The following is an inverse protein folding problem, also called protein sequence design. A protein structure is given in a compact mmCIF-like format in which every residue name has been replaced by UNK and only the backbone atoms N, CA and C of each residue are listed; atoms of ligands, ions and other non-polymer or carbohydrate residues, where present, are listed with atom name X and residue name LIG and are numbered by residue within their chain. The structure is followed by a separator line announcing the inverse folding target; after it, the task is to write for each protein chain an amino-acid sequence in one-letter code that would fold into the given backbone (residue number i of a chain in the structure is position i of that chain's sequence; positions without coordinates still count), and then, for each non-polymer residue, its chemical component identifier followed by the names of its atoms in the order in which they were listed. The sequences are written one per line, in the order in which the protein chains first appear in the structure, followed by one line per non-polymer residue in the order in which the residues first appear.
data_IF_026424063717
#
_entry.id   IF_026424063717
#
_cell.length_a   1.000
_cell.length_b   1.000
_cell.length_c   1.000
_cell.angle_alpha   90.00
_cell.angle_beta   90.00
_cell.angle_gamma   90.00
#
_symmetry.space_group_name_H-M   'P 1'
#
loop_
_entity.id
_entity.type
_entity.pdbx_description
1 polymer ?
#
# COMPACT_ATOMS: atom_id res chain seq x y z
N UNK A 1 -27.73 -116.26 46.20
CA UNK A 1 -27.48 -116.46 47.54
C UNK A 1 -26.08 -115.30 46.96
N UNK A 2 -25.90 -114.24 48.44
CA UNK A 2 -26.29 -113.68 49.52
C UNK A 2 -26.58 -112.29 49.34
N UNK A 3 -27.87 -111.85 50.21
CA UNK A 3 -27.83 -110.61 51.34
C UNK A 3 -27.74 -109.68 50.89
N UNK A 4 -29.02 -108.37 50.64
CA UNK A 4 -29.35 -107.24 50.62
C UNK A 4 -28.92 -106.94 52.26
N UNK A 5 -28.08 -105.50 52.12
CA UNK A 5 -27.94 -104.70 53.49
C UNK A 5 -27.83 -103.08 52.63
N UNK A 6 -29.15 -102.54 52.54
CA UNK A 6 -28.54 -101.07 52.93
C UNK A 6 -28.52 -100.19 54.09
N UNK A 7 -27.90 -99.34 53.98
CA UNK A 7 -29.35 -98.18 54.66
C UNK A 7 -27.95 -96.71 54.18
N UNK A 8 -29.32 -95.46 53.74
CA UNK A 8 -29.16 -94.11 54.11
C UNK A 8 -27.79 -93.38 54.30
N UNK A 9 -27.90 -92.26 53.90
CA UNK A 9 -28.81 -91.04 53.31
C UNK A 9 -28.00 -90.19 52.67
N UNK A 10 -28.41 -88.48 52.70
CA UNK A 10 -28.60 -88.02 51.50
C UNK A 10 -27.52 -86.71 51.18
N UNK A 11 -27.42 -86.57 50.24
CA UNK A 11 -26.44 -85.29 49.75
C UNK A 11 -26.32 -85.00 48.44
N UNK A 12 -27.35 -84.20 47.73
CA UNK A 12 -26.99 -83.64 46.60
C UNK A 12 -26.64 -82.31 46.89
N UNK A 13 -25.34 -82.04 46.44
CA UNK A 13 -23.87 -81.47 46.31
C UNK A 13 -24.61 -80.54 44.51
N UNK A 14 -25.33 -79.92 44.53
CA UNK A 14 -25.61 -78.85 43.52
C UNK A 14 -24.17 -77.89 43.77
N UNK A 15 -24.24 -77.18 42.16
CA UNK A 15 -22.80 -76.53 42.33
C UNK A 15 -22.78 -75.32 42.98
N UNK A 16 -21.91 -74.91 44.31
CA UNK A 16 -21.85 -73.94 44.56
C UNK A 16 -21.94 -72.58 43.86
N UNK A 17 -23.11 -71.89 44.31
CA UNK A 17 -23.31 -70.55 43.77
C UNK A 17 -22.70 -69.60 44.66
N UNK A 18 -22.07 -69.56 45.27
CA UNK A 18 -21.00 -68.75 46.18
C UNK A 18 -19.84 -67.48 45.56
N UNK A 19 -19.77 -67.45 44.85
CA UNK A 19 -19.02 -66.59 43.84
C UNK A 19 -19.22 -65.41 43.25
N UNK A 20 -20.52 -65.12 43.70
CA UNK A 20 -21.25 -63.59 42.56
C UNK A 20 -21.10 -62.68 43.49
N UNK A 21 -20.28 -62.50 44.94
CA UNK A 21 -19.91 -61.69 46.06
C UNK A 21 -19.20 -60.80 46.08
N UNK A 22 -18.20 -60.49 44.89
CA UNK A 22 -17.02 -59.64 45.37
C UNK A 22 -16.47 -58.61 44.01
N UNK A 23 -17.50 -58.27 43.22
CA UNK A 23 -17.67 -57.73 42.23
C UNK A 23 -19.10 -56.56 41.79
N UNK A 24 -19.81 -56.02 43.13
CA UNK A 24 -20.82 -55.37 42.76
C UNK A 24 -20.69 -53.96 41.63
N UNK A 25 -21.03 -54.26 40.68
CA UNK A 25 -21.82 -53.67 39.83
C UNK A 25 -22.30 -51.80 40.18
N UNK A 26 -20.94 -50.93 40.69
CA UNK A 26 -21.66 -49.68 40.81
C UNK A 26 -22.09 -49.18 39.16
N UNK A 27 -23.51 -49.18 40.03
CA UNK A 27 -24.81 -48.62 39.08
C UNK A 27 -25.10 -47.19 39.79
N UNK A 28 -24.51 -46.79 40.14
CA UNK A 28 -24.31 -44.99 40.29
C UNK A 28 -24.34 -44.29 39.01
N UNK A 29 -25.48 -43.88 38.65
CA UNK A 29 -25.47 -43.18 37.17
C UNK A 29 -24.38 -42.25 37.34
N UNK A 30 -23.50 -42.18 36.42
CA UNK A 30 -22.32 -41.26 36.15
C UNK A 30 -23.45 -40.34 36.06
N UNK A 31 -23.07 -39.54 37.12
CA UNK A 31 -24.05 -37.71 36.73
C UNK A 31 -23.09 -37.05 35.03
N UNK A 32 -24.53 -37.59 34.30
CA UNK A 32 -23.16 -36.94 32.71
C UNK A 32 -23.41 -34.83 33.17
N UNK A 33 -23.72 -34.83 34.37
CA UNK A 33 -23.60 -33.84 34.59
C UNK A 33 -22.02 -32.96 34.98
N UNK A 34 -21.32 -33.59 34.55
CA UNK A 34 -19.74 -33.02 34.51
C UNK A 34 -19.34 -32.90 33.13
N UNK A 35 -20.30 -33.04 31.96
CA UNK A 35 -20.26 -32.53 30.70
C UNK A 35 -21.01 -31.60 30.46
N UNK A 36 -21.55 -30.65 31.35
CA UNK A 36 -22.11 -29.31 30.83
C UNK A 36 -20.84 -28.95 30.23
N UNK A 37 -20.85 -28.61 29.00
CA UNK A 37 -20.31 -27.78 27.76
C UNK A 37 -19.29 -26.56 28.74
N UNK A 38 -18.31 -26.50 29.31
CA UNK A 38 -17.87 -25.53 29.36
C UNK A 38 -18.19 -24.67 27.84
N UNK A 39 -19.04 -23.30 28.79
CA UNK A 39 -19.19 -22.57 27.39
C UNK A 39 -18.38 -21.60 28.21
N UNK A 40 -16.99 -21.82 27.08
CA UNK A 40 -16.14 -20.99 27.09
C UNK A 40 -17.09 -19.44 26.54
N UNK A 41 -17.20 -18.40 27.12
CA UNK A 41 -17.94 -17.11 26.88
C UNK A 41 -16.78 -16.79 26.08
N UNK A 42 -16.79 -17.28 24.73
CA UNK A 42 -15.46 -16.91 24.27
C UNK A 42 -16.03 -15.82 23.63
N UNK A 43 -15.10 -14.85 24.35
CA UNK A 43 -14.91 -13.14 24.18
C UNK A 43 -15.70 -12.71 23.12
N UNK A 44 -16.68 -12.63 23.12
CA UNK A 44 -17.41 -12.23 21.85
C UNK A 44 -17.02 -11.07 21.27
N UNK A 45 -16.15 -10.31 22.36
CA UNK A 45 -15.78 -9.06 22.25
C UNK A 45 -14.88 -8.92 21.55
N UNK A 46 -13.38 -10.47 21.33
CA UNK A 46 -12.74 -10.51 20.94
C UNK A 46 -12.33 -10.39 19.35
N UNK A 47 -13.49 -10.89 18.45
CA UNK A 47 -13.68 -10.64 16.94
C UNK A 47 -13.90 -9.28 17.04
N UNK A 48 -14.25 -8.71 17.64
CA UNK A 48 -14.88 -7.01 17.74
C UNK A 48 -14.12 -5.95 17.84
N UNK A 49 -13.11 -6.48 18.95
CA UNK A 49 -11.77 -5.31 18.80
C UNK A 49 -10.88 -5.81 17.66
N UNK A 50 -10.91 -7.16 17.07
CA UNK A 50 -9.82 -7.23 15.92
C UNK A 50 -10.63 -6.29 15.06
N UNK A 51 -11.39 -6.26 14.39
CA UNK A 51 -12.20 -5.73 13.45
C UNK A 51 -12.31 -3.92 13.55
N UNK A 52 -12.21 -3.71 15.05
CA UNK A 52 -11.87 -2.12 15.39
C UNK A 52 -10.69 -1.47 15.29
N UNK A 53 -9.28 -3.15 15.49
CA UNK A 53 -8.25 -2.28 15.25
C UNK A 53 -7.86 -2.46 13.44
N UNK A 54 -8.67 -3.52 13.05
CA UNK A 54 -8.70 -2.99 11.65
C UNK A 54 -8.94 -1.95 11.11
N UNK A 55 -10.41 -1.23 11.61
CA UNK A 55 -10.69 0.14 11.57
C UNK A 55 -9.62 1.07 11.04
N UNK A 56 -9.23 1.39 12.46
CA UNK A 56 -7.92 2.20 12.77
C UNK A 56 -7.01 1.78 11.83
N UNK A 57 -6.58 0.86 11.43
CA UNK A 57 -5.12 0.41 10.61
C UNK A 57 -5.59 1.24 9.68
N UNK A 58 -6.83 0.65 8.93
CA UNK A 58 -6.93 1.32 7.30
C UNK A 58 -7.81 3.04 7.60
N UNK A 59 -7.96 3.28 8.60
CA UNK A 59 -8.31 5.07 8.51
C UNK A 59 -6.79 5.47 8.60
N UNK A 60 -5.97 5.12 9.55
CA UNK A 60 -4.28 5.67 9.35
C UNK A 60 -3.60 5.31 7.79
N UNK A 61 -4.02 4.38 7.78
CA UNK A 61 -3.53 4.23 5.69
C UNK A 61 -4.25 5.26 5.00
N UNK A 62 -5.40 5.62 5.07
CA UNK A 62 -6.39 6.74 4.36
C UNK A 62 -5.64 7.69 4.53
N UNK A 63 -5.58 7.97 6.19
CA UNK A 63 -4.89 9.59 6.67
C UNK A 63 -3.45 9.75 6.01
N UNK A 64 -2.50 8.43 5.81
CA UNK A 64 -1.19 9.11 5.32
C UNK A 64 -1.37 8.89 3.74
N UNK A 65 -2.61 8.27 2.95
CA UNK A 65 -2.65 8.24 1.52
C UNK A 65 -2.77 9.50 1.35
N UNK A 66 -3.25 10.50 2.08
CA UNK A 66 -3.58 12.15 1.87
C UNK A 66 -2.59 12.81 1.96
N UNK A 67 -1.56 12.62 2.62
CA UNK A 67 -0.25 13.48 2.92
C UNK A 67 1.08 13.52 1.72
N UNK A 68 1.27 12.50 0.89
CA UNK A 68 2.44 12.29 0.56
C UNK A 68 2.00 11.63 -1.38
N UNK A 69 1.17 12.71 -1.66
CA UNK A 69 0.49 12.06 -3.38
C UNK A 69 0.85 13.38 -3.96
N UNK A 70 1.77 13.87 -4.66
CA UNK A 70 2.05 14.65 -5.82
C UNK A 70 0.74 14.62 -6.57
N UNK A 71 -0.17 15.32 -6.64
CA UNK A 71 -1.23 15.15 -7.75
C UNK A 71 -0.93 16.14 -8.89
N UNK A 72 -0.92 15.75 -10.07
CA UNK A 72 -0.74 16.20 -11.25
C UNK A 72 -2.20 17.22 -11.48
N UNK A 73 -2.31 18.28 -11.14
CA UNK A 73 -3.47 18.84 -11.50
C UNK A 73 -3.39 20.18 -12.72
N UNK A 74 -4.35 20.23 -13.18
CA UNK A 74 -4.40 21.07 -14.55
C UNK A 74 -5.04 22.27 -14.50
N UNK A 75 -4.47 23.48 -15.14
CA UNK A 75 -4.22 25.34 -14.75
C UNK A 75 -5.40 25.36 -14.20
N UNK A 76 -6.60 24.86 -14.81
CA UNK A 76 -8.24 25.21 -14.39
C UNK A 76 -8.13 24.81 -13.03
N UNK A 77 -8.11 24.00 -12.70
CA UNK A 77 -8.21 23.33 -11.18
C UNK A 77 -7.46 23.59 -10.30
N UNK A 78 -5.70 24.02 -10.16
CA UNK A 78 -4.78 25.01 -9.52
C UNK A 78 -5.24 26.39 -9.03
N UNK A 79 -6.30 27.00 -10.30
CA UNK A 79 -6.61 28.17 -10.27
C UNK A 79 -7.95 28.43 -9.43
N UNK A 80 -8.44 27.17 -9.50
CA UNK A 80 -10.18 26.71 -8.60
C UNK A 80 -9.98 26.28 -7.49
N UNK A 81 -8.64 25.63 -6.95
CA UNK A 81 -8.57 25.20 -6.07
C UNK A 81 -7.33 26.21 -4.80
N UNK A 82 -7.04 27.50 -5.88
CA UNK A 82 -5.81 27.65 -5.10
C UNK A 82 -6.22 28.21 -4.00
N UNK A 83 -6.96 28.26 -3.37
CA UNK A 83 -7.31 29.27 -1.85
C UNK A 83 -6.83 27.61 -0.68
N UNK A 84 -7.38 26.82 -1.10
CA UNK A 84 -6.63 25.54 -0.33
C UNK A 84 -4.85 25.05 -0.63
N UNK A 85 -5.14 24.59 -1.90
CA UNK A 85 -3.49 24.90 -1.78
C UNK A 85 -2.49 25.74 -1.55
N UNK A 86 -2.88 26.93 -1.22
CA UNK A 86 -2.31 28.10 -0.29
C UNK A 86 -2.17 27.98 0.95
N UNK A 87 -3.40 27.79 1.35
CA UNK A 87 -3.41 27.10 2.87
C UNK A 87 -2.82 25.83 3.45
N UNK A 88 -2.81 25.08 2.63
CA UNK A 88 -2.06 23.64 2.98
C UNK A 88 -0.44 23.72 2.93
N UNK A 89 0.04 24.84 2.32
CA UNK A 89 1.55 25.18 1.17
C UNK A 89 1.67 23.68 0.75
N UNK A 90 0.79 23.22 -0.35
CA UNK A 90 1.17 22.32 -1.13
C UNK A 90 1.39 21.96 -2.33
N UNK A 91 2.68 21.61 -2.13
CA UNK A 91 3.60 21.05 -3.24
C UNK A 91 2.45 20.10 -4.18
N UNK A 92 2.80 20.74 -5.82
CA UNK A 92 2.06 19.73 -6.79
C UNK A 92 2.13 19.92 -8.09
N UNK A 93 2.11 19.17 -8.93
CA UNK A 93 2.35 19.34 -10.52
C UNK A 93 1.37 20.04 -11.34
N UNK A 94 1.56 21.03 -12.08
CA UNK A 94 0.57 21.83 -12.84
C UNK A 94 1.09 21.83 -14.17
N UNK A 95 0.09 20.74 -14.95
CA UNK A 95 0.16 20.70 -16.66
C UNK A 95 -0.35 21.71 -16.90
N UNK A 96 0.44 21.89 -18.55
CA UNK A 96 -0.59 22.95 -19.23
C UNK A 96 0.50 22.63 -20.60
N UNK A 97 0.28 24.13 -21.27
CA UNK A 97 0.97 24.62 -22.70
C UNK A 97 1.18 25.46 -22.50
N UNK A 98 2.86 25.97 -22.91
CA UNK A 98 3.72 27.35 -23.08
C UNK A 98 2.66 28.33 -23.78
N UNK A 99 2.25 29.43 -23.39
CA UNK A 99 1.74 30.50 -24.01
C UNK A 99 2.74 31.61 -23.50
N UNK A 100 3.21 32.89 -25.12
CA UNK A 100 3.79 33.34 -24.71
C UNK A 100 5.20 33.26 -24.54
N UNK A 101 6.20 34.23 -25.14
CA UNK A 101 7.34 34.11 -24.86
C UNK A 101 8.18 34.21 -23.39
N UNK A 102 8.85 32.67 -22.93
CA UNK A 102 9.19 32.24 -21.72
C UNK A 102 10.37 33.75 -21.79
N UNK A 103 10.49 34.60 -20.70
CA UNK A 103 11.61 35.48 -19.62
C UNK A 103 12.06 35.51 -18.81
N UNK A 104 13.86 34.98 -19.39
CA UNK A 104 14.76 34.63 -18.53
C UNK A 104 14.83 35.90 -17.80
N UNK A 105 15.15 36.28 -16.15
CA UNK A 105 15.27 37.75 -15.32
C UNK A 105 16.02 36.52 -14.30
N UNK A 106 17.30 37.02 -14.94
CA UNK A 106 18.68 36.78 -13.52
C UNK A 106 18.79 35.23 -13.31
N UNK A 107 18.35 34.41 -12.26
CA UNK A 107 17.97 33.49 -11.47
C UNK A 107 16.97 32.39 -12.19
N UNK A 108 15.70 33.13 -12.34
CA UNK A 108 14.52 32.72 -12.76
C UNK A 108 13.95 32.75 -14.45
N UNK A 109 13.25 31.45 -14.59
CA UNK A 109 12.45 32.11 -16.19
C UNK A 109 10.81 32.04 -15.42
N UNK A 110 10.19 33.01 -16.25
CA UNK A 110 8.95 33.52 -15.92
C UNK A 110 8.01 33.47 -17.74
N UNK A 111 6.77 32.20 -17.57
CA UNK A 111 6.21 32.04 -18.63
C UNK A 111 4.71 32.19 -18.01
N UNK A 112 3.98 32.02 -18.96
CA UNK A 112 2.24 31.65 -19.03
C UNK A 112 1.93 30.17 -19.12
N UNK A 113 1.53 29.88 -18.49
CA UNK A 113 0.68 28.05 -19.03
C UNK A 113 -0.48 28.65 -18.90
N UNK A 114 -0.83 27.54 -20.66
CA UNK A 114 -2.31 27.49 -20.55
C UNK A 114 -3.06 26.27 -20.57
N UNK A 115 -4.04 25.64 -20.01
CA UNK A 115 -5.11 24.76 -20.09
C UNK A 115 -6.53 24.98 -19.97
N UNK A 116 -7.38 24.31 -20.69
CA UNK A 116 -8.48 24.85 -20.74
C UNK A 116 -8.84 26.04 -21.26
N UNK A 117 -8.12 26.84 -21.10
CA UNK A 117 -8.02 28.78 -21.65
C UNK A 117 -8.61 28.97 -20.52
N UNK A 118 -7.40 28.42 -19.39
CA UNK A 118 -6.99 29.66 -17.79
C UNK A 118 -5.68 29.52 -17.90
N UNK A 119 -4.98 30.81 -17.87
CA UNK A 119 -3.89 31.17 -17.92
C UNK A 119 -3.12 31.29 -16.47
N UNK A 120 -2.04 30.28 -15.94
CA UNK A 120 -1.17 30.59 -15.04
C UNK A 120 0.23 31.21 -14.84
N UNK A 121 0.30 32.09 -14.25
CA UNK A 121 1.48 32.55 -14.41
C UNK A 121 2.49 31.90 -13.68
N UNK A 122 4.26 31.26 -13.72
CA UNK A 122 5.01 30.38 -13.79
C UNK A 122 5.86 31.32 -13.56
N UNK A 123 6.70 31.71 -11.86
CA UNK A 123 8.51 31.70 -12.15
C UNK A 123 9.13 30.09 -11.87
N UNK A 124 10.15 29.57 -12.59
CA UNK A 124 10.44 28.68 -12.35
C UNK A 124 12.48 29.09 -11.91
N UNK A 125 12.98 28.61 -10.98
CA UNK A 125 13.84 28.67 -10.16
C UNK A 125 15.50 27.87 -10.28
N UNK A 126 15.06 26.55 -11.09
CA UNK A 126 15.80 25.56 -11.55
C UNK A 126 16.73 26.03 -12.82
N UNK A 127 17.86 25.16 -12.34
CA UNK A 127 18.90 24.97 -13.40
C UNK A 127 18.72 24.29 -14.87
N UNK A 128 18.26 25.14 -16.01
CA UNK A 128 18.13 24.69 -17.09
C UNK A 128 17.21 23.48 -17.76
N UNK A 129 16.31 23.94 -19.06
CA UNK A 129 16.96 23.80 -20.34
C UNK A 129 17.16 24.98 -20.63
N UNK A 130 18.39 26.04 -21.75
CA UNK A 130 18.28 26.61 -22.57
C UNK A 130 17.27 26.01 -23.58
N UNK A 131 16.41 26.57 -24.83
CA UNK A 131 15.20 26.47 -25.85
C UNK A 131 14.24 25.42 -25.32
N UNK A 132 13.25 26.45 -24.22
CA UNK A 132 11.81 26.69 -24.25
C UNK A 132 11.07 27.23 -25.23
N UNK A 133 10.92 27.16 -26.28
CA UNK A 133 9.63 27.65 -26.84
C UNK A 133 8.53 27.71 -26.79
N UNK A 134 7.74 28.59 -27.13
CA UNK A 134 6.26 28.79 -27.07
C UNK A 134 5.38 27.54 -27.86
N UNK A 135 4.35 27.38 -27.35
CA UNK A 135 3.44 26.12 -27.88
C UNK A 135 3.53 24.57 -27.05
N UNK A 136 4.82 24.35 -26.33
CA UNK A 136 5.06 22.64 -25.97
C UNK A 136 4.26 22.36 -24.59
N UNK A 137 3.69 21.64 -24.65
CA UNK A 137 3.44 20.99 -23.49
C UNK A 137 4.63 20.66 -22.45
N UNK A 138 4.22 21.34 -21.23
CA UNK A 138 5.13 21.01 -20.11
C UNK A 138 4.33 20.60 -18.77
N UNK A 139 4.90 20.31 -17.86
CA UNK A 139 5.01 20.06 -16.17
C UNK A 139 5.44 20.50 -15.50
N UNK A 140 4.85 21.86 -14.46
CA UNK A 140 5.59 22.25 -13.90
C UNK A 140 5.47 21.58 -12.19
N UNK A 141 6.48 21.28 -11.67
CA UNK A 141 6.40 20.94 -10.12
C UNK A 141 6.61 21.72 -9.09
N UNK A 142 5.84 22.37 -8.02
CA UNK A 142 6.04 23.66 -7.33
C UNK A 142 4.82 23.67 -6.41
N UNK A 143 4.51 25.22 -5.95
CA UNK A 143 3.95 25.58 -5.31
C UNK A 143 2.91 26.83 -5.52
N UNK A 144 1.87 27.19 -5.11
CA UNK A 144 1.75 28.73 -5.12
C UNK A 144 2.54 30.07 -3.90
N UNK A 145 2.86 30.85 -4.69
CA UNK A 145 3.09 32.18 -3.66
C UNK A 145 2.15 32.16 -2.72
N UNK A 146 2.20 32.78 -1.56
CA UNK A 146 1.15 32.72 -0.68
C UNK A 146 0.36 34.04 -0.96
N UNK A 147 0.71 35.22 -2.16
CA UNK A 147 -0.45 35.76 -2.78
C UNK A 147 -0.94 34.94 -3.78
N UNK A 148 -0.50 33.92 -4.22
CA UNK A 148 -1.37 33.29 -5.04
C UNK A 148 -1.13 33.62 -6.44
N UNK A 149 -0.29 34.84 -6.54
CA UNK A 149 -0.59 35.66 -8.45
C UNK A 149 0.27 34.99 -8.87
N UNK A 150 1.64 33.88 -8.73
CA UNK A 150 2.08 33.22 -9.37
C UNK A 150 2.61 32.03 -8.58
N UNK A 151 2.50 31.23 -9.75
CA UNK A 151 2.94 29.77 -9.24
C UNK A 151 4.79 29.42 -9.20
N UNK A 152 4.88 28.97 -7.97
CA UNK A 152 6.45 28.97 -7.79
C UNK A 152 7.06 27.87 -8.53
N UNK A 153 7.99 27.42 -8.93
CA UNK A 153 8.39 25.62 -9.75
C UNK A 153 9.80 25.65 -9.81
N UNK A 154 10.06 24.17 -8.87
CA UNK A 154 11.42 24.34 -8.89
C UNK A 154 11.87 23.08 -9.84
N UNK A 155 11.02 22.53 -10.62
CA UNK A 155 11.71 20.90 -11.41
C UNK A 155 10.35 21.09 -12.76
N UNK A 156 10.67 21.53 -13.36
CA UNK A 156 10.27 21.66 -15.08
C UNK A 156 10.40 20.47 -15.78
N UNK A 157 9.64 19.69 -16.21
CA UNK A 157 9.60 18.34 -17.13
C UNK A 157 8.80 18.87 -18.64
N UNK A 158 9.76 19.46 -19.47
CA UNK A 158 9.54 19.40 -20.77
C UNK A 158 9.56 18.35 -21.64
N UNK A 159 8.28 17.80 -22.85
CA UNK A 159 8.16 16.23 -23.26
C UNK A 159 9.63 16.82 -24.35
N UNK A 160 10.78 16.89 -24.29
CA UNK A 160 11.37 16.81 -25.18
C UNK A 160 11.51 15.80 -26.28
N UNK A 161 11.45 15.43 -27.33
CA UNK A 161 11.65 14.51 -28.53
C UNK A 161 13.50 14.81 -28.41
N UNK A 162 13.64 14.01 -27.48
CA UNK A 162 15.53 13.76 -28.05
C UNK A 162 15.86 13.86 -29.25
N UNK A 163 16.51 14.71 -30.08
CA UNK A 163 17.08 14.43 -31.27
C UNK A 163 18.49 14.80 -31.11
N UNK A 164 18.84 13.20 -30.19
CA UNK A 164 20.21 13.27 -29.76
C UNK A 164 21.02 13.03 -30.91
N UNK A 165 21.63 14.02 -31.41
CA UNK A 165 22.00 14.16 -32.81
C UNK A 165 23.71 13.58 -32.20
N UNK A 166 24.21 12.21 -31.96
CA UNK A 166 25.34 11.71 -32.10
C UNK A 166 26.35 12.49 -31.83
N UNK A 167 26.89 12.61 -30.35
CA UNK A 167 28.55 13.09 -30.37
C UNK A 167 29.69 12.56 -31.18
N UNK A 168 29.12 11.96 -32.25
CA UNK A 168 30.69 10.34 -33.33
C UNK A 168 30.80 11.27 -34.33
N UNK A 169 30.48 13.22 -34.51
CA UNK A 169 31.09 13.26 -36.08
C UNK A 169 32.01 15.00 -35.59
N UNK A 170 32.23 14.93 -34.30
CA UNK A 170 33.21 15.84 -33.98
C UNK A 170 34.76 15.48 -33.64
N UNK A 171 34.52 14.08 -33.81
CA UNK A 171 35.99 13.65 -33.18
C UNK A 171 36.32 12.42 -34.50
N UNK A 172 37.07 13.01 -35.69
CA UNK A 172 37.31 12.21 -36.81
C UNK A 172 38.91 11.64 -36.45
N UNK A 173 39.60 12.47 -35.46
CA UNK A 173 40.84 12.00 -35.42
C UNK A 173 41.35 10.87 -34.40
N UNK A 174 40.52 10.28 -33.58
CA UNK A 174 40.56 8.56 -32.31
C UNK A 174 40.41 7.39 -33.34
N UNK A 175 40.68 7.39 -34.42
CA UNK A 175 40.53 6.25 -35.97
C UNK A 175 42.57 6.28 -36.73
N UNK A 176 43.27 6.60 -36.42
CA UNK A 176 44.74 6.40 -36.44
C UNK A 176 45.04 5.07 -35.29
N UNK A 177 44.34 4.24 -35.15
CA UNK A 177 45.18 2.73 -35.01
C UNK A 177 45.96 2.05 -36.06
N UNK A 178 47.00 2.71 -35.93
CA UNK A 178 48.67 1.63 -35.75
C UNK A 178 48.31 0.73 -37.30
N UNK A 179 48.15 1.19 -38.27
CA UNK A 179 48.37 0.42 -39.42
C UNK A 179 49.62 1.07 -40.02
N UNK A 180 50.36 0.11 -39.94
CA UNK A 180 52.01 -0.47 -40.95
C UNK A 180 53.05 0.33 -40.87
N UNK A 181 53.90 -0.38 -40.09
CA UNK A 181 55.62 0.05 -39.80
C UNK A 181 56.33 -1.03 -39.97
N UNK A 182 55.79 -1.56 -41.38
CA UNK A 182 56.96 -3.04 -41.98
C UNK A 182 57.89 -1.90 -43.03
N UNK A 183 59.55 -2.35 -42.36
CA UNK A 183 60.62 -2.02 -42.96
C UNK A 183 61.69 -2.05 -42.76
#
# INVERSE_FOLDING_TARGET
MVEVTEPHDPGVDGPDDRDLDEGGLDLTPRDLEAAASRRRGGKRWLPLLVLAALAVVVVLILMQAGEASLYFRNADEAVAEKAELIADDTTFRLQGTVVGKPESTDDAITFTVQYGGVDVDVRHTGSEPALFDSGVPVVAEGKWNPDGTVFESEKLLIRHDEDYEDYDEENPERLDGDESNDS
#
